data_IF_857161727789
#
_entry.id   IF_857161727789
#
_cell.length_a   1.000
_cell.length_b   1.000
_cell.length_c   1.000
_cell.angle_alpha   90.00
_cell.angle_beta   90.00
_cell.angle_gamma   90.00
#
_symmetry.space_group_name_H-M   'P 1'
#
loop_
_entity.id
_entity.type
_entity.pdbx_description
1 polymer ?
#
# COMPACT_ATOMS: atom_id res chain seq x y z
N UNK A 1 18.15 25.74 35.83
CA UNK A 1 16.73 26.22 35.24
C UNK A 1 16.42 26.97 34.29
N UNK A 2 17.05 27.81 33.61
CA UNK A 2 16.99 28.10 32.17
C UNK A 2 16.74 26.80 31.37
N UNK A 3 17.89 26.04 31.37
CA UNK A 3 17.72 24.93 29.98
C UNK A 3 16.74 23.94 30.43
N UNK A 4 15.78 23.66 31.34
CA UNK A 4 15.16 22.55 31.83
C UNK A 4 13.47 23.42 31.32
N UNK A 5 13.49 24.90 31.17
CA UNK A 5 12.18 25.53 30.91
C UNK A 5 12.54 25.51 29.01
N UNK A 6 13.78 25.59 28.72
CA UNK A 6 13.76 25.66 27.29
C UNK A 6 13.72 23.91 26.86
N UNK A 7 13.65 23.20 27.51
CA UNK A 7 13.76 21.85 27.21
C UNK A 7 12.29 21.33 27.59
N UNK A 8 11.46 22.05 28.34
CA UNK A 8 9.62 21.61 28.75
C UNK A 8 8.80 22.56 27.85
N UNK A 9 8.61 23.99 27.31
CA UNK A 9 8.05 25.08 27.04
C UNK A 9 8.48 25.34 25.80
N UNK A 10 7.37 25.30 25.11
CA UNK A 10 7.69 26.06 23.08
C UNK A 10 7.21 27.34 22.82
N UNK A 11 8.46 27.77 23.63
CA UNK A 11 8.56 29.52 23.14
C UNK A 11 9.25 29.79 22.01
N UNK A 12 8.91 30.80 21.62
CA UNK A 12 9.40 31.22 20.23
C UNK A 12 10.60 31.86 20.33
N UNK A 13 11.30 31.88 18.84
CA UNK A 13 12.30 32.43 18.76
C UNK A 13 12.43 34.61 18.93
N UNK A 14 12.75 34.70 19.66
CA UNK A 14 12.65 36.07 19.97
C UNK A 14 12.08 36.76 21.28
N UNK A 15 11.90 35.51 22.26
CA UNK A 15 11.12 35.27 23.27
C UNK A 15 12.09 35.89 24.48
N UNK A 16 12.30 36.41 25.44
CA UNK A 16 13.39 36.76 26.47
C UNK A 16 13.01 35.53 27.88
N UNK A 17 14.01 34.69 27.92
CA UNK A 17 13.96 33.74 28.92
C UNK A 17 15.09 34.36 29.69
N UNK A 18 13.99 34.22 31.35
CA UNK A 18 15.26 34.49 32.31
C UNK A 18 15.88 35.64 31.72
N UNK A 19 15.51 36.60 30.76
CA UNK A 19 16.79 37.91 30.85
C UNK A 19 17.96 37.75 29.27
N UNK A 20 18.00 36.52 28.95
CA UNK A 20 18.51 36.38 27.73
C UNK A 20 17.47 36.38 26.56
N UNK A 21 17.21 36.68 25.56
CA UNK A 21 16.72 36.45 24.31
C UNK A 21 17.09 35.13 23.55
N UNK A 22 15.83 34.17 23.04
CA UNK A 22 16.31 33.05 22.43
C UNK A 22 15.98 33.57 20.98
N UNK A 23 17.55 33.21 20.27
CA UNK A 23 18.09 33.27 19.31
C UNK A 23 16.88 32.35 18.35
N UNK A 24 17.04 31.25 18.54
CA UNK A 24 16.21 29.92 17.89
C UNK A 24 14.97 29.04 18.80
N UNK A 25 14.00 29.01 18.27
CA UNK A 25 12.91 28.09 18.79
C UNK A 25 13.60 26.54 18.86
N UNK A 26 13.34 25.98 20.33
CA UNK A 26 13.71 24.58 20.78
C UNK A 26 12.70 23.65 20.71
N UNK A 27 11.50 23.94 20.55
CA UNK A 27 10.55 23.50 20.71
C UNK A 27 9.18 24.08 19.98
N UNK A 28 8.58 23.04 19.06
CA UNK A 28 7.03 23.36 18.82
C UNK A 28 6.28 22.65 19.71
N UNK A 29 5.12 23.51 20.39
CA UNK A 29 3.87 22.66 20.03
C UNK A 29 2.83 22.34 18.73
N UNK A 30 2.49 21.59 18.35
CA UNK A 30 1.64 21.01 17.91
C UNK A 30 0.60 23.12 17.06
N UNK A 31 0.04 23.15 18.23
CA UNK A 31 -0.50 24.34 17.32
C UNK A 31 0.19 25.79 17.21
N UNK A 32 1.21 25.93 17.37
CA UNK A 32 2.80 26.79 17.48
C UNK A 32 3.33 26.14 16.00
N UNK A 33 3.52 25.53 15.66
CA UNK A 33 3.65 24.75 14.33
C UNK A 33 2.87 24.71 12.87
N UNK A 34 1.65 24.29 13.36
CA UNK A 34 0.19 24.60 12.57
C UNK A 34 -0.09 26.16 12.04
N UNK A 35 0.12 27.03 13.22
CA UNK A 35 -0.05 28.61 12.74
C UNK A 35 1.27 29.20 12.15
N UNK A 36 2.36 28.86 12.30
CA UNK A 36 3.45 29.05 11.93
C UNK A 36 3.66 28.68 10.27
N UNK A 37 3.35 27.51 9.50
CA UNK A 37 4.04 26.48 8.51
C UNK A 37 2.25 27.21 7.57
N UNK A 38 1.09 27.74 8.67
CA UNK A 38 -0.10 27.98 7.74
C UNK A 38 -1.23 26.47 7.68
N UNK A 39 -0.60 25.53 8.45
CA UNK A 39 -1.50 24.44 8.40
C UNK A 39 -2.45 24.12 9.04
N UNK A 40 -3.85 23.21 8.88
CA UNK A 40 -4.44 22.76 9.99
C UNK A 40 -3.94 21.80 11.05
N UNK A 41 -4.16 22.08 12.44
CA UNK A 41 -3.67 21.12 13.54
C UNK A 41 -3.43 19.76 12.69
N UNK A 42 -4.76 19.32 12.80
CA UNK A 42 -5.27 17.99 12.59
C UNK A 42 -4.55 17.20 11.40
N UNK A 43 -3.76 17.72 10.31
CA UNK A 43 -3.31 17.75 9.44
C UNK A 43 -2.08 17.35 10.03
N UNK A 44 -1.31 18.50 10.21
CA UNK A 44 0.12 18.51 10.61
C UNK A 44 0.42 17.28 12.01
N UNK A 45 -1.01 17.53 12.51
CA UNK A 45 -0.54 15.96 13.79
C UNK A 45 -0.31 14.85 12.80
N UNK A 46 -1.03 14.24 11.85
CA UNK A 46 -0.99 13.22 11.32
C UNK A 46 0.35 13.04 10.49
N UNK A 47 0.98 14.15 9.73
CA UNK A 47 2.45 14.39 9.53
C UNK A 47 3.38 13.80 10.56
N UNK A 48 2.93 14.80 11.96
CA UNK A 48 4.75 14.35 13.01
C UNK A 48 4.29 13.22 13.45
N UNK A 49 2.92 12.39 13.94
CA UNK A 49 2.68 11.59 14.10
C UNK A 49 3.63 9.82 13.25
N UNK A 50 2.97 10.02 12.32
CA UNK A 50 3.64 9.58 10.44
C UNK A 50 5.23 9.69 10.89
N UNK A 51 5.99 10.59 11.55
CA UNK A 51 7.42 10.97 11.57
C UNK A 51 7.72 10.67 12.64
N UNK A 52 6.87 10.06 13.97
CA UNK A 52 7.49 10.18 15.01
C UNK A 52 8.08 11.15 16.30
N UNK A 53 7.25 12.33 15.10
CA UNK A 53 7.62 13.96 16.11
C UNK A 53 6.70 13.88 17.70
N UNK A 54 5.56 13.44 17.10
CA UNK A 54 4.18 12.94 18.24
C UNK A 54 3.98 11.19 18.72
N UNK A 55 3.95 11.07 19.74
CA UNK A 55 2.82 9.59 19.80
C UNK A 55 1.66 9.65 19.33
N UNK A 56 1.37 8.44 19.17
CA UNK A 56 0.15 8.84 17.98
C UNK A 56 -1.00 8.26 19.20
N UNK A 57 -0.95 8.40 20.43
CA UNK A 57 -1.80 8.16 21.84
C UNK A 57 -1.30 9.16 22.70
N UNK A 58 -1.19 10.53 22.14
CA UNK A 58 -1.06 11.39 23.16
C UNK A 58 -1.68 12.08 23.28
N UNK A 59 -2.84 12.11 24.30
CA UNK A 59 -4.36 13.01 24.50
C UNK A 59 -4.07 14.38 25.20
N UNK A 60 -2.42 14.36 24.94
CA UNK A 60 -2.51 15.40 25.24
C UNK A 60 -3.16 16.88 24.56
N UNK A 61 -3.50 18.51 24.88
CA UNK A 61 -4.20 19.54 23.98
C UNK A 61 -3.04 19.91 23.38
N UNK A 62 -3.10 20.07 21.81
CA UNK A 62 -2.43 20.24 20.73
C UNK A 62 -1.53 21.70 21.27
N UNK A 63 -1.55 22.49 22.17
CA UNK A 63 -0.61 23.19 23.27
C UNK A 63 0.53 22.59 23.76
N UNK A 64 -0.04 21.70 24.22
CA UNK A 64 1.00 20.73 25.21
C UNK A 64 2.14 19.75 24.38
N UNK A 65 1.21 19.54 22.88
CA UNK A 65 1.74 18.18 22.06
C UNK A 65 2.86 18.72 21.70
N UNK A 66 3.98 18.35 22.41
CA UNK A 66 5.23 19.50 21.80
C UNK A 66 6.53 18.30 21.44
N UNK A 67 7.34 19.09 20.63
CA UNK A 67 8.66 18.08 19.38
C UNK A 67 9.27 19.25 19.51
N UNK A 68 10.61 18.44 19.37
CA UNK A 68 11.93 19.34 19.14
C UNK A 68 11.65 19.96 17.37
N UNK A 69 12.03 21.42 17.50
CA UNK A 69 11.80 22.54 16.61
C UNK A 69 12.86 21.80 15.68
N UNK A 70 14.11 22.13 15.11
CA UNK A 70 15.16 21.74 14.59
C UNK A 70 15.27 20.48 14.11
N UNK A 71 14.68 19.85 14.86
CA UNK A 71 15.20 17.92 14.22
C UNK A 71 13.49 17.62 13.01
N UNK A 72 12.83 18.72 13.12
CA UNK A 72 12.11 18.72 12.13
C UNK A 72 11.32 19.69 11.60
N UNK A 73 12.54 20.40 11.39
CA UNK A 73 12.43 21.84 10.61
C UNK A 73 12.15 21.43 8.81
N UNK A 74 12.49 20.50 8.24
CA UNK A 74 12.76 20.31 7.24
C UNK A 74 11.29 19.25 6.66
N UNK A 75 10.78 19.24 7.76
CA UNK A 75 9.47 18.64 7.54
C UNK A 75 8.34 19.54 7.63
N UNK A 76 8.70 20.64 8.39
CA UNK A 76 7.59 21.43 8.21
C UNK A 76 7.74 22.77 7.59
N UNK A 77 9.25 22.86 6.90
CA UNK A 77 9.07 23.79 5.76
C UNK A 77 8.48 23.21 4.02
N UNK A 78 8.75 21.76 4.22
CA UNK A 78 7.79 20.79 2.96
C UNK A 78 6.51 20.86 3.22
N UNK A 79 5.97 20.78 4.04
CA UNK A 79 4.30 20.05 4.48
C UNK A 79 3.67 21.13 3.32
N UNK A 80 3.71 22.50 3.43
CA UNK A 80 3.21 23.95 2.70
C UNK A 80 3.68 23.62 0.76
N UNK A 81 4.49 23.36 0.81
CA UNK A 81 4.76 22.97 -0.66
C UNK A 81 4.35 21.74 -0.93
N UNK A 82 3.58 21.06 -0.24
CA UNK A 82 2.66 19.82 -1.03
C UNK A 82 1.76 20.01 -2.18
N UNK A 83 0.83 19.42 -3.02
CA UNK A 83 0.41 19.58 -3.97
C UNK A 83 -0.84 18.18 -3.81
N UNK A 84 -1.58 18.92 -5.36
CA UNK A 84 -2.78 18.12 -5.16
C UNK A 84 -2.27 17.51 -6.38
N UNK A 85 -3.61 15.97 -6.70
CA UNK A 85 -3.38 15.16 -7.62
C UNK A 85 -3.50 16.49 -8.87
N UNK A 86 -4.50 17.10 -9.35
CA UNK A 86 -4.69 18.22 -10.20
C UNK A 86 -3.27 18.98 -10.53
N UNK A 87 -2.72 19.60 -9.49
CA UNK A 87 -1.04 20.09 -9.65
C UNK A 87 -0.23 19.49 -9.86
N UNK A 88 0.15 18.12 -9.46
CA UNK A 88 0.75 16.88 -9.95
C UNK A 88 0.71 16.29 -11.06
N UNK A 89 -0.43 16.10 -11.78
CA UNK A 89 -0.98 15.75 -13.21
C UNK A 89 -0.42 17.29 -14.32
N UNK A 90 -0.92 18.25 -13.32
CA UNK A 90 -0.37 19.37 -14.73
C UNK A 90 1.37 19.53 -14.73
N UNK A 91 2.10 19.50 -13.62
CA UNK A 91 3.26 19.69 -13.25
C UNK A 91 3.61 18.49 -14.48
N UNK A 92 3.61 16.96 -14.17
CA UNK A 92 3.97 16.04 -14.91
C UNK A 92 3.26 16.20 -16.51
N UNK A 93 2.03 16.58 -16.66
CA UNK A 93 1.64 16.34 -18.28
C UNK A 93 0.85 15.44 -18.50
N UNK A 94 0.41 14.22 -17.33
CA UNK A 94 -0.55 13.32 -17.23
C UNK A 94 -1.67 13.14 -17.17
N UNK A 95 -2.72 12.88 -18.27
CA UNK A 95 -4.24 12.56 -17.60
C UNK A 95 -4.35 11.85 -16.39
N UNK A 96 -5.68 11.75 -16.39
CA UNK A 96 -6.22 11.34 -14.45
C UNK A 96 -5.64 9.96 -14.57
N UNK A 97 -5.82 9.18 -15.97
CA UNK A 97 -5.52 7.74 -15.87
C UNK A 97 -4.11 7.15 -15.78
N UNK A 98 -3.59 8.18 -16.79
CA UNK A 98 -2.01 7.95 -16.73
C UNK A 98 -1.68 7.89 -14.97
N UNK A 99 -2.09 9.69 -14.52
CA UNK A 99 -1.58 9.66 -13.24
C UNK A 99 -1.70 8.14 -11.99
N UNK A 100 -3.09 7.83 -12.75
CA UNK A 100 -3.72 6.63 -11.51
C UNK A 100 -2.70 5.73 -11.74
N UNK A 101 -1.96 4.93 -12.88
CA UNK A 101 -1.15 4.05 -13.22
C UNK A 101 0.25 4.56 -12.78
N UNK A 102 0.47 5.38 -12.93
CA UNK A 102 1.88 5.45 -11.92
C UNK A 102 1.60 5.39 -10.52
N UNK A 103 0.18 6.19 -9.82
CA UNK A 103 0.46 5.82 -8.81
C UNK A 103 0.28 4.34 -8.17
N UNK A 104 -0.91 3.80 -8.68
CA UNK A 104 -0.80 1.79 -8.89
C UNK A 104 0.34 0.98 -8.90
N UNK A 105 1.50 1.66 -9.60
CA UNK A 105 2.56 0.68 -10.19
C UNK A 105 3.59 1.55 -8.96
N UNK A 106 3.10 2.41 -8.11
CA UNK A 106 4.18 2.93 -7.05
C UNK A 106 5.18 3.70 -7.61
N UNK A 107 5.21 4.13 -8.35
CA UNK A 107 6.16 5.08 -9.35
C UNK A 107 6.09 6.56 -8.86
N UNK A 108 5.04 6.77 -8.76
CA UNK A 108 4.66 8.20 -7.62
C UNK A 108 3.51 7.94 -6.31
N UNK A 109 4.90 8.08 -5.38
CA UNK A 109 3.74 7.75 -3.68
C UNK A 109 3.55 8.76 -3.25
N UNK A 110 2.37 8.97 -2.53
CA UNK A 110 2.27 9.86 -1.43
C UNK A 110 2.92 10.42 -0.40
N UNK A 111 3.39 11.23 -0.03
CA UNK A 111 4.10 11.40 0.97
C UNK A 111 3.22 10.89 2.45
N UNK A 112 1.98 10.88 2.35
CA UNK A 112 1.42 10.31 3.52
C UNK A 112 0.17 10.07 2.82
N UNK A 113 -0.34 8.29 3.02
CA UNK A 113 -1.14 7.58 2.81
C UNK A 113 -2.47 7.69 3.77
N UNK A 114 -3.01 9.28 3.98
CA UNK A 114 -4.57 9.40 4.98
C UNK A 114 -5.05 10.28 3.78
N UNK A 115 -6.69 9.31 3.67
CA UNK A 115 -7.56 9.78 2.94
C UNK A 115 -8.37 10.99 3.44
N UNK A 116 -7.91 11.85 4.59
CA UNK A 116 -8.19 12.93 4.52
C UNK A 116 -7.23 14.14 4.30
N UNK A 117 -6.33 13.57 3.65
CA UNK A 117 -5.03 14.83 3.25
C UNK A 117 -5.47 15.03 2.09
N UNK A 118 -5.50 16.17 1.47
CA UNK A 118 -5.94 16.64 0.09
C UNK A 118 -4.47 16.46 -0.81
N UNK A 119 -3.72 17.22 -0.27
CA UNK A 119 -2.66 17.62 -0.85
C UNK A 119 -1.48 16.77 -0.02
N UNK A 120 -1.20 15.69 -0.65
CA UNK A 120 -0.49 14.62 -0.42
C UNK A 120 1.38 14.31 -1.03
N UNK A 121 1.52 14.58 -2.31
CA UNK A 121 2.47 15.02 -3.22
C UNK A 121 3.29 16.06 -3.04
N UNK A 122 4.39 15.75 -3.13
CA UNK A 122 5.70 16.38 -3.45
C UNK A 122 6.21 16.77 -4.73
N UNK A 123 5.87 17.52 -5.23
CA UNK A 123 6.39 18.21 -6.40
C UNK A 123 7.46 17.58 -7.24
N UNK A 124 8.68 17.36 -6.60
CA UNK A 124 9.72 17.04 -6.60
C UNK A 124 9.89 16.02 -7.26
N UNK A 125 9.13 15.41 -6.46
CA UNK A 125 8.99 13.17 -6.99
C UNK A 125 8.62 13.33 -8.51
N UNK A 126 7.53 13.84 -8.71
CA UNK A 126 6.85 13.69 -9.72
C UNK A 126 7.98 14.55 -11.17
N UNK A 127 8.75 15.21 -10.83
CA UNK A 127 9.91 16.23 -12.01
C UNK A 127 10.53 14.62 -12.07
N UNK A 128 11.28 14.21 -10.41
CA UNK A 128 12.23 13.53 -10.66
C UNK A 128 12.11 12.32 -11.71
N UNK A 129 11.03 11.72 -11.49
CA UNK A 129 10.49 10.82 -12.62
C UNK A 129 10.57 11.22 -13.63
N UNK A 130 10.28 12.24 -14.48
CA UNK A 130 10.38 12.65 -15.79
C UNK A 130 11.56 12.95 -15.98
N UNK A 131 12.31 13.21 -15.14
CA UNK A 131 13.91 13.42 -15.58
C UNK A 131 14.51 12.48 -15.94
N UNK A 132 14.44 10.81 -15.24
CA UNK A 132 14.80 9.79 -14.83
C UNK A 132 14.49 9.40 -16.37
N UNK A 133 12.91 9.64 -16.64
CA UNK A 133 12.60 8.87 -17.90
C UNK A 133 13.25 9.48 -19.17
N UNK A 134 13.30 10.63 -19.16
CA UNK A 134 13.38 11.95 -20.37
C UNK A 134 14.83 11.36 -20.70
N UNK A 135 15.75 11.20 -19.59
CA UNK A 135 17.34 11.61 -19.56
C UNK A 135 17.87 11.06 -20.77
N UNK A 136 17.53 10.03 -21.56
CA UNK A 136 17.97 9.03 -22.10
C UNK A 136 17.17 8.88 -23.57
N UNK A 137 15.88 9.67 -23.65
CA UNK A 137 15.17 9.41 -24.36
C UNK A 137 15.72 10.33 -25.72
N UNK A 138 15.19 9.51 -27.13
CA UNK A 138 15.52 9.62 -28.41
C UNK A 138 14.44 10.37 -29.46
N UNK A 139 14.28 11.29 -29.57
CA UNK A 139 13.50 11.86 -30.70
C UNK A 139 12.42 10.96 -31.58
N UNK A 140 11.57 10.41 -31.09
CA UNK A 140 10.73 9.60 -32.51
C UNK A 140 9.70 9.97 -33.32
N UNK A 141 9.44 9.93 -34.25
CA UNK A 141 8.59 9.88 -35.73
C UNK A 141 7.03 9.53 -35.07
N UNK A 142 6.50 10.35 -35.16
CA UNK A 142 4.88 9.84 -34.29
C UNK A 142 4.18 8.80 -35.49
N UNK A 143 4.69 8.44 -36.81
CA UNK A 143 4.45 7.93 -37.71
C UNK A 143 4.83 6.36 -37.41
N UNK A 144 5.93 6.37 -36.98
CA UNK A 144 7.01 4.92 -36.76
C UNK A 144 6.12 3.93 -35.35
N UNK A 145 6.04 2.98 -35.97
CA UNK A 145 4.83 2.13 -35.25
C UNK A 145 5.58 1.56 -34.20
N UNK A 146 7.06 0.95 -34.31
CA UNK A 146 7.76 0.21 -33.43
C UNK A 146 8.15 1.02 -32.08
N UNK A 147 7.71 1.87 -31.93
CA UNK A 147 7.07 2.86 -30.29
C UNK A 147 5.73 2.55 -29.96
N UNK A 148 5.17 2.26 -28.78
CA UNK A 148 3.85 2.51 -27.93
C UNK A 148 4.37 3.45 -26.85
N UNK A 149 3.46 4.19 -26.45
CA UNK A 149 3.05 4.87 -25.08
C UNK A 149 3.63 3.56 -24.09
N UNK A 150 4.21 4.56 -23.23
CA UNK A 150 4.41 4.07 -21.99
C UNK A 150 3.46 2.87 -21.47
N UNK A 151 2.58 3.60 -20.87
CA UNK A 151 1.26 2.76 -20.38
C UNK A 151 0.14 1.88 -21.10
N UNK A 152 0.69 1.73 -22.59
CA UNK A 152 0.06 1.06 -23.58
C UNK A 152 0.85 -0.35 -23.29
N UNK A 153 2.30 -0.28 -23.13
CA UNK A 153 2.70 -1.98 -22.86
C UNK A 153 2.31 -2.94 -21.74
N UNK A 154 1.99 -2.49 -20.71
CA UNK A 154 1.37 -3.44 -19.79
C UNK A 154 0.31 -3.96 -20.33
N UNK A 155 -0.53 -3.55 -21.18
CA UNK A 155 -1.61 -4.24 -21.69
C UNK A 155 -1.39 -5.17 -23.07
N UNK A 156 -0.58 -4.49 -23.21
CA UNK A 156 -0.43 -5.76 -24.13
C UNK A 156 0.77 -6.73 -23.95
N UNK A 157 1.41 -6.63 -22.99
CA UNK A 157 2.01 -7.41 -22.67
C UNK A 157 2.48 -8.23 -21.45
N UNK A 158 1.50 -7.62 -20.64
CA UNK A 158 1.49 -8.48 -18.97
C UNK A 158 2.74 -7.73 -18.24
N UNK A 159 3.44 -7.04 -18.54
CA UNK A 159 4.37 -6.70 -18.08
C UNK A 159 4.61 -5.52 -17.25
N UNK A 160 5.10 -5.23 -16.21
CA UNK A 160 4.52 -4.40 -14.84
C UNK A 160 4.94 -2.69 -15.51
N UNK A 161 3.98 -1.95 -15.12
CA UNK A 161 4.91 -0.19 -15.79
C UNK A 161 5.99 -0.13 -15.05
N UNK A 162 6.12 -0.79 -13.56
CA UNK A 162 7.44 -0.17 -12.85
C UNK A 162 8.50 -1.28 -13.17
N UNK A 163 8.10 -2.52 -14.18
CA UNK A 163 9.23 -3.34 -14.67
C UNK A 163 9.61 -2.76 -15.72
N UNK A 164 9.07 -1.85 -16.62
CA UNK A 164 8.76 -1.38 -17.40
C UNK A 164 10.05 -0.17 -17.18
N UNK A 165 9.64 0.53 -16.27
CA UNK A 165 10.69 1.97 -15.29
C UNK A 165 11.90 1.25 -15.09
N UNK A 166 11.58 0.28 -14.23
CA UNK A 166 13.05 -0.06 -13.78
C UNK A 166 13.87 -0.72 -15.04
N UNK A 167 13.28 -1.06 -16.16
CA UNK A 167 14.27 -1.56 -17.40
C UNK A 167 15.34 -0.52 -18.03
N UNK A 168 14.29 1.27 -18.03
CA UNK A 168 15.09 2.07 -18.17
C UNK A 168 15.79 2.31 -17.81
N UNK A 169 15.78 2.10 -16.21
CA UNK A 169 16.89 2.67 -14.97
C UNK A 169 18.10 1.91 -15.61
N UNK A 170 17.88 0.55 -15.80
CA UNK A 170 19.01 -0.24 -16.23
C UNK A 170 19.14 -0.18 -17.71
N UNK A 171 19.14 0.48 -17.89
CA UNK A 171 19.60 1.21 -19.62
C UNK A 171 19.05 -0.31 -20.84
N UNK A 172 17.92 -1.18 -20.30
CA UNK A 172 17.70 -2.59 -21.13
C UNK A 172 16.62 -1.83 -22.73
N UNK A 173 15.87 -0.24 -22.33
CA UNK A 173 14.81 -0.51 -22.76
C UNK A 173 15.04 1.25 -23.89
N UNK A 174 14.95 1.23 -24.78
CA UNK A 174 15.61 2.45 -25.85
C UNK A 174 14.20 3.34 -25.37
N UNK A 175 14.24 4.44 -24.85
CA UNK A 175 13.31 5.16 -24.62
C UNK A 175 12.79 6.44 -25.71
N UNK A 176 11.84 6.72 -26.46
CA UNK A 176 11.49 7.66 -27.26
C UNK A 176 10.62 8.49 -26.69
N UNK A 177 10.85 10.17 -26.89
CA UNK A 177 10.15 11.18 -26.39
C UNK A 177 9.95 11.81 -27.88
N UNK A 178 8.19 11.68 -27.87
CA UNK A 178 7.38 12.53 -29.24
C UNK A 178 7.37 13.79 -28.39
N UNK A 179 7.31 15.02 -30.17
CA UNK A 179 8.36 16.58 -30.00
C UNK A 179 6.85 17.14 -30.07
N UNK A 180 5.60 16.44 -30.40
CA UNK A 180 4.17 16.73 -30.37
C UNK A 180 3.61 16.74 -29.19
N UNK A 181 4.13 16.25 -28.05
CA UNK A 181 3.07 16.12 -27.15
C UNK A 181 4.22 16.09 -25.58
N UNK A 182 3.85 16.66 -24.84
CA UNK A 182 4.94 17.76 -23.91
C UNK A 182 5.03 16.46 -22.51
N UNK A 183 5.83 16.21 -22.25
CA UNK A 183 5.99 15.58 -20.63
C UNK A 183 5.99 14.29 -20.79
N UNK A 184 5.07 13.81 -19.86
CA UNK A 184 4.71 12.09 -19.78
C UNK A 184 3.73 11.66 -20.89
N UNK A 185 3.13 12.42 -21.28
CA UNK A 185 2.52 11.88 -22.67
C UNK A 185 2.88 12.02 -23.86
N UNK A 186 4.56 12.70 -24.09
CA UNK A 186 5.18 12.66 -24.96
C UNK A 186 6.05 10.82 -24.13
N UNK A 187 6.16 9.82 -23.48
CA UNK A 187 6.84 9.07 -23.32
C UNK A 187 6.13 7.96 -23.87
N UNK A 188 7.39 7.57 -24.62
CA UNK A 188 6.92 5.92 -25.99
C UNK A 188 8.28 5.33 -25.24
N UNK A 189 8.40 3.56 -25.40
CA UNK A 189 9.02 2.89 -25.10
C UNK A 189 9.20 2.02 -26.49
N UNK A 190 10.14 1.42 -26.94
CA UNK A 190 10.20 0.17 -28.03
C UNK A 190 9.60 -0.96 -27.83
N UNK A 191 8.78 -1.43 -28.46
CA UNK A 191 7.93 -2.17 -28.64
C UNK A 191 8.44 -3.86 -28.31
N UNK A 192 9.57 -4.08 -29.23
CA UNK A 192 10.01 -4.96 -29.36
C UNK A 192 11.23 -5.50 -28.04
N UNK A 193 11.93 -3.77 -27.59
CA UNK A 193 12.27 -4.08 -25.98
C UNK A 193 11.70 -4.56 -25.10
N UNK A 194 10.53 -4.34 -24.97
CA UNK A 194 9.34 -4.45 -24.40
C UNK A 194 9.00 -5.90 -23.85
N UNK A 195 8.75 -6.51 -25.39
CA UNK A 195 8.46 -7.65 -25.54
C UNK A 195 9.97 -8.77 -24.95
N UNK A 196 10.81 -7.82 -25.04
CA UNK A 196 12.14 -8.95 -24.54
C UNK A 196 11.82 -9.14 -23.00
N UNK A 197 11.58 -7.52 -22.24
CA UNK A 197 10.86 -7.97 -20.75
C UNK A 197 10.29 -9.40 -20.31
N UNK A 198 9.40 -9.60 -21.38
CA UNK A 198 8.65 -11.20 -20.68
C UNK A 198 9.14 -11.91 -20.38
N UNK A 199 10.69 -12.75 -21.27
CA UNK A 199 11.17 -13.80 -20.91
C UNK A 199 11.90 -13.77 -19.34
N UNK A 200 12.69 -12.70 -18.74
CA UNK A 200 13.57 -12.51 -18.13
C UNK A 200 13.75 -12.47 -16.29
N UNK A 201 12.22 -12.10 -15.62
CA UNK A 201 11.67 -12.24 -14.16
C UNK A 201 10.30 -12.55 -13.78
N UNK A 202 9.63 -11.81 -14.46
CA UNK A 202 7.89 -11.67 -14.80
C UNK A 202 7.81 -13.02 -14.41
N UNK A 203 8.24 -14.13 -14.84
CA UNK A 203 7.60 -15.90 -14.52
C UNK A 203 8.26 -16.29 -12.85
N UNK A 204 9.33 -15.69 -12.58
CA UNK A 204 10.00 -15.86 -11.19
C UNK A 204 9.93 -15.52 -10.08
N UNK A 205 8.95 -14.29 -9.49
CA UNK A 205 8.44 -13.99 -8.33
C UNK A 205 7.40 -14.56 -8.22
N UNK A 206 6.89 -15.62 -7.74
CA UNK A 206 5.84 -15.92 -7.42
C UNK A 206 5.17 -14.96 -5.69
N UNK A 207 4.42 -14.83 -5.52
CA UNK A 207 4.08 -14.40 -4.43
C UNK A 207 4.69 -15.64 -3.06
N UNK A 208 5.04 -15.11 -2.21
CA UNK A 208 5.75 -16.32 -1.13
C UNK A 208 4.50 -16.92 -0.56
N UNK A 209 3.40 -16.02 -0.57
CA UNK A 209 1.62 -16.14 0.23
C UNK A 209 1.25 -16.85 -0.55
N UNK A 210 0.06 -17.62 -0.85
CA UNK A 210 -1.09 -17.77 -1.30
C UNK A 210 -2.33 -16.78 -1.59
N UNK A 211 -2.76 -15.72 -2.25
CA UNK A 211 -3.95 -15.02 -1.80
C UNK A 211 -5.02 -16.13 -1.14
N UNK A 212 -6.13 -14.91 -0.52
CA UNK A 212 -7.22 -15.54 0.20
C UNK A 212 -8.03 -16.32 -0.77
N UNK A 213 -8.14 -16.36 -1.86
CA UNK A 213 -8.58 -17.37 -3.01
C UNK A 213 -7.93 -18.85 -3.20
N UNK A 214 -7.48 -18.45 -3.66
CA UNK A 214 -5.87 -19.41 -3.67
C UNK A 214 -5.75 -20.52 -2.75
N UNK A 215 -5.64 -20.08 -1.84
CA UNK A 215 -5.98 -20.54 -0.15
C UNK A 215 -7.34 -21.47 -0.06
N UNK A 216 -8.31 -20.75 -0.16
CA UNK A 216 -9.70 -21.17 -0.32
C UNK A 216 -9.53 -22.26 -1.31
N UNK A 217 -8.80 -22.12 -2.14
CA UNK A 217 -9.19 -23.40 -3.08
C UNK A 217 -8.49 -24.27 -2.68
N UNK A 218 -6.78 -24.60 -2.01
CA UNK A 218 -6.35 -25.22 -1.22
C UNK A 218 -6.99 -26.24 0.00
N UNK A 219 -8.43 -25.56 0.36
CA UNK A 219 -9.26 -26.02 1.11
C UNK A 219 -10.52 -26.41 0.93
N UNK A 220 -10.33 -26.57 -0.32
CA UNK A 220 -11.96 -27.01 -1.23
C UNK A 220 -12.95 -26.11 -1.53
N UNK A 221 -12.78 -24.93 -1.26
CA UNK A 221 -13.78 -23.86 -1.43
C UNK A 221 -13.52 -23.23 -2.88
N UNK A 222 -14.90 -23.88 -3.48
CA UNK A 222 -14.83 -23.42 -5.34
C UNK A 222 -15.13 -22.54 -5.65
N UNK A 223 -15.68 -21.14 -4.52
CA UNK A 223 -15.75 -20.02 -5.22
C UNK A 223 -14.48 -19.15 -4.42
N UNK A 224 -14.11 -18.30 -5.45
CA UNK A 224 -12.99 -17.23 -4.79
C UNK A 224 -13.41 -16.40 -4.13
N UNK A 225 -14.80 -15.72 -4.32
CA UNK A 225 -14.59 -14.79 -2.94
C UNK A 225 -15.39 -15.29 -1.78
N UNK A 226 -15.67 -16.51 -1.90
CA UNK A 226 -16.22 -17.30 -0.47
C UNK A 226 -14.91 -17.18 1.05
N UNK A 227 -13.72 -17.52 0.36
CA UNK A 227 -12.63 -17.12 1.52
C UNK A 227 -12.23 -15.68 1.84
N UNK A 228 -12.19 -14.74 0.50
CA UNK A 228 -12.44 -13.11 0.78
C UNK A 228 -12.88 -12.77 1.14
N UNK A 229 -14.16 -12.90 1.25
CA UNK A 229 -15.34 -12.64 2.48
C UNK A 229 -15.11 -12.76 3.94
N UNK A 230 -14.88 -14.28 4.46
CA UNK A 230 -14.55 -14.60 5.52
C UNK A 230 -13.41 -14.05 5.98
N UNK A 231 -12.44 -13.17 5.41
CA UNK A 231 -10.91 -12.56 5.77
C UNK A 231 -11.91 -11.24 5.55
N UNK A 232 -12.66 -11.03 4.55
CA UNK A 232 -13.09 -9.29 4.76
C UNK A 232 -14.01 -8.79 5.79
N UNK A 233 -14.77 -10.04 6.69
CA UNK A 233 -16.21 -9.99 8.07
C UNK A 233 -15.07 -10.38 8.79
N UNK A 234 -13.82 -10.72 8.60
CA UNK A 234 -13.19 -10.30 10.26
C UNK A 234 -13.10 -11.81 11.27
N UNK A 235 -13.44 -12.99 10.41
CA UNK A 235 -13.39 -14.44 10.97
C UNK A 235 -12.39 -15.09 10.97
N UNK A 236 -11.92 -14.89 10.22
CA UNK A 236 -10.38 -14.97 9.96
C UNK A 236 -9.53 -13.82 9.48
N UNK A 237 -7.78 -14.31 10.29
CA UNK A 237 -6.93 -13.00 9.78
C UNK A 237 -6.44 -13.72 7.88
N UNK A 238 -5.77 -12.56 7.71
CA UNK A 238 -5.06 -12.62 6.30
C UNK A 238 -4.21 -11.06 6.50
N UNK A 239 -3.01 -11.08 5.91
CA UNK A 239 -1.83 -10.15 5.79
C UNK A 239 -2.03 -9.44 4.57
N UNK A 240 -1.98 -8.36 4.52
CA UNK A 240 -2.36 -7.28 3.81
C UNK A 240 -0.31 -7.18 2.92
N UNK A 241 -0.32 -7.85 1.89
CA UNK A 241 1.04 -7.37 1.30
C UNK A 241 1.11 -7.20 -0.10
N UNK A 242 2.27 -6.78 -0.59
CA UNK A 242 2.45 -5.90 -2.03
C UNK A 242 2.77 -7.10 -3.07
N UNK A 243 1.98 -7.41 -4.02
CA UNK A 243 2.02 -8.65 -4.76
C UNK A 243 3.71 -7.99 -5.48
N UNK A 244 4.40 -9.44 -5.57
CA UNK A 244 5.97 -9.06 -5.92
C UNK A 244 6.22 -8.73 -6.89
N UNK A 245 5.30 -8.97 -7.87
CA UNK A 245 4.94 -8.83 -9.32
C UNK A 245 4.66 -7.48 -10.15
N UNK A 246 3.44 -6.99 -9.21
CA UNK A 246 2.51 -5.66 -8.99
C UNK A 246 2.18 -4.25 -8.39
N UNK A 247 3.17 -4.74 -7.00
CA UNK A 247 3.25 -4.02 -6.29
C UNK A 247 1.74 -3.72 -5.49
N UNK A 248 1.13 -3.99 -5.95
CA UNK A 248 -0.14 -3.49 -5.48
C UNK A 248 -0.97 -4.53 -4.08
N UNK A 249 -1.22 -3.91 -3.08
CA UNK A 249 -1.35 -4.67 -1.88
C UNK A 249 -2.69 -5.34 -2.18
N UNK A 250 -1.97 -6.69 -1.59
CA UNK A 250 -3.43 -8.01 -1.76
C UNK A 250 -3.46 -8.58 -0.41
N UNK A 251 -4.60 -9.30 -0.17
CA UNK A 251 -4.81 -9.67 0.98
C UNK A 251 -4.05 -11.65 0.83
N UNK A 252 -3.35 -11.73 1.70
CA UNK A 252 -2.57 -13.19 1.14
C UNK A 252 -2.58 -13.82 2.80
N UNK A 253 -2.58 -14.90 2.74
CA UNK A 253 -2.83 -16.27 3.59
C UNK A 253 -1.63 -16.45 4.13
N UNK A 254 -0.54 -16.25 5.35
CA UNK A 254 0.73 -16.41 5.68
C UNK A 254 0.53 -17.98 6.02
N UNK A 255 1.66 -18.27 7.01
CA UNK A 255 1.48 -19.67 7.69
C UNK A 255 0.62 -19.04 8.98
N UNK A 256 1.09 -18.09 9.78
CA UNK A 256 0.12 -18.02 10.97
C UNK A 256 -1.18 -17.65 10.48
N UNK A 257 -1.51 -17.04 9.40
CA UNK A 257 -3.37 -16.71 9.08
C UNK A 257 -3.71 -17.74 8.77
N UNK A 258 -3.02 -18.95 8.12
CA UNK A 258 -3.44 -20.50 7.74
C UNK A 258 -3.72 -21.15 9.02
N UNK A 259 -2.86 -21.22 9.72
CA UNK A 259 -2.62 -21.94 11.33
C UNK A 259 -3.90 -21.20 11.95
N UNK A 260 -4.06 -20.10 12.03
CA UNK A 260 -5.35 -19.05 12.74
C UNK A 260 -6.75 -19.80 12.10
N UNK A 261 -6.48 -20.22 10.89
CA UNK A 261 -7.90 -20.50 10.01
C UNK A 261 -8.61 -21.94 10.71
N UNK A 262 -7.60 -22.67 10.75
CA UNK A 262 -7.33 -24.00 10.77
C UNK A 262 -7.48 -24.60 12.39
N UNK A 263 -7.16 -23.47 13.41
CA UNK A 263 -7.69 -23.59 14.93
C UNK A 263 -8.62 -23.34 15.33
N UNK A 264 -9.68 -22.49 14.21
CA UNK A 264 -10.74 -22.05 14.17
C UNK A 264 -11.96 -23.42 13.58
N UNK A 265 -11.47 -23.52 12.25
CA UNK A 265 -12.28 -23.75 10.91
C UNK A 265 -12.02 -24.93 10.32
N UNK A 266 -12.65 -26.14 10.01
CA UNK A 266 -12.08 -26.84 9.04
C UNK A 266 -13.25 -27.09 7.87
N UNK A 267 -12.68 -27.68 6.71
CA UNK A 267 -13.47 -27.79 5.53
C UNK A 267 -13.43 -29.31 5.24
N UNK A 268 -14.38 -30.02 4.72
CA UNK A 268 -14.62 -31.44 3.94
C UNK A 268 -12.74 -31.82 3.69
N UNK A 269 -12.41 -30.78 3.03
CA UNK A 269 -10.96 -31.15 2.47
C UNK A 269 -9.90 -31.35 3.22
N UNK A 270 -10.33 -29.85 4.69
CA UNK A 270 -9.12 -30.59 5.80
C UNK A 270 -9.69 -31.91 6.63
N UNK A 271 -10.82 -31.95 6.95
CA UNK A 271 -10.83 -33.35 7.79
C UNK A 271 -10.60 -34.00 6.53
N UNK A 272 -10.54 -34.29 5.87
CA UNK A 272 -10.04 -35.60 4.95
C UNK A 272 -8.80 -35.33 4.88
N UNK A 273 -7.85 -34.79 5.06
CA UNK A 273 -6.30 -34.61 5.10
C UNK A 273 -6.52 -34.86 6.68
N UNK A 274 -6.67 -34.41 7.83
CA UNK A 274 -6.82 -34.65 9.59
C UNK A 274 -6.98 -36.09 9.73
N UNK A 275 -8.13 -36.62 9.38
CA UNK A 275 -8.88 -37.84 9.41
C UNK A 275 -7.85 -39.20 8.59
N UNK A 276 -8.09 -38.79 7.49
CA UNK A 276 -7.85 -39.93 6.38
C UNK A 276 -8.94 -40.12 5.87
N UNK A 277 -10.08 -39.90 6.52
CA UNK A 277 -11.43 -40.77 6.45
C UNK A 277 -11.90 -40.60 4.73
N UNK A 278 -12.54 -41.51 4.29
CA UNK A 278 -12.88 -40.90 2.58
C UNK A 278 -13.61 -39.90 2.80
N UNK A 279 -13.84 -39.23 1.65
CA UNK A 279 -15.06 -38.11 1.02
C UNK A 279 -16.41 -38.16 1.47
N UNK A 280 -17.09 -39.56 1.10
CA UNK A 280 -18.49 -39.81 1.51
C UNK A 280 -18.74 -40.13 2.92
N UNK A 281 -17.33 -40.47 3.42
CA UNK A 281 -17.34 -41.47 5.08
C UNK A 281 -17.67 -39.36 5.91
N UNK A 282 -17.05 -38.87 5.87
CA UNK A 282 -16.74 -37.05 6.08
C UNK A 282 -18.22 -36.42 5.96
N UNK A 283 -18.89 -36.52 4.98
CA UNK A 283 -20.57 -36.12 4.24
C UNK A 283 -21.38 -36.66 4.86
N UNK A 284 -21.38 -38.31 5.16
CA UNK A 284 -22.06 -39.02 6.37
C UNK A 284 -22.29 -38.77 7.87
N UNK A 285 -21.17 -38.03 8.25
CA UNK A 285 -20.89 -37.91 9.33
C UNK A 285 -21.08 -36.58 10.07
N UNK A 286 -21.01 -35.56 9.01
CA UNK A 286 -21.19 -34.60 9.18
C UNK A 286 -23.07 -34.67 9.03
N UNK A 287 -23.63 -35.00 8.22
CA UNK A 287 -25.08 -34.86 7.94
C UNK A 287 -25.58 -35.37 9.40
N UNK A 288 -24.97 -36.59 9.49
CA UNK A 288 -25.94 -38.06 10.42
C UNK A 288 -25.30 -36.58 12.05
N UNK A 289 -24.69 -36.83 11.86
CA UNK A 289 -24.39 -35.62 13.68
C UNK A 289 -24.89 -34.29 13.52
N UNK A 290 -25.76 -33.77 12.51
CA UNK A 290 -26.17 -32.44 11.99
C UNK A 290 -25.15 -31.04 12.54
N UNK A 291 -23.88 -31.14 11.83
CA UNK A 291 -22.95 -30.55 12.19
C UNK A 291 -23.08 -29.25 11.08
N UNK A 292 -23.67 -27.89 11.40
CA UNK A 292 -23.91 -27.19 10.86
C UNK A 292 -22.87 -26.22 9.97
N UNK A 293 -22.80 -25.57 8.80
CA UNK A 293 -22.13 -24.97 8.40
C UNK A 293 -22.16 -23.50 9.60
N UNK A 294 -20.93 -23.29 9.08
CA UNK A 294 -20.60 -21.93 9.87
C UNK A 294 -21.52 -20.52 9.24
N UNK A 295 -22.34 -19.88 9.40
CA UNK A 295 -23.48 -18.77 8.83
C UNK A 295 -23.74 -18.26 10.31
N UNK A 296 -22.72 -16.94 10.30
CA UNK A 296 -22.81 -15.92 11.53
C UNK A 296 -23.78 -14.95 10.84
N UNK A 297 -25.10 -14.57 11.61
CA UNK A 297 -25.63 -13.86 10.85
C UNK A 297 -26.64 -14.41 9.92
N UNK A 298 -26.49 -15.79 9.52
CA UNK A 298 -27.42 -16.02 8.18
C UNK A 298 -26.42 -16.18 7.13
N UNK A 299 -25.30 -15.76 6.39
CA UNK A 299 -24.51 -15.49 5.78
C UNK A 299 -23.90 -16.71 5.30
N UNK A 300 -23.44 -16.88 3.98
CA UNK A 300 -23.12 -18.34 3.81
C UNK A 300 -21.45 -18.28 3.34
N UNK A 301 -20.52 -19.09 3.97
CA UNK A 301 -18.99 -18.58 3.58
C UNK A 301 -18.88 -19.72 2.60
N UNK A 302 -19.64 -21.01 2.25
CA UNK A 302 -19.26 -22.26 1.73
C UNK A 302 -19.23 -22.87 2.72
N UNK A 303 -18.85 -24.57 2.60
CA UNK A 303 -18.87 -25.39 3.44
C UNK A 303 -17.48 -25.51 4.44
N UNK A 304 -17.35 -24.53 5.28
CA UNK A 304 -17.05 -24.34 6.01
C UNK A 304 -17.99 -24.48 7.55
N UNK A 305 -16.82 -25.11 8.53
CA UNK A 305 -17.30 -25.77 10.00
C UNK A 305 -16.65 -25.32 10.87
N UNK A 306 -17.09 -24.83 12.07
CA UNK A 306 -16.48 -24.93 13.64
C UNK A 306 -15.76 -26.06 13.75
N UNK A 307 -14.40 -26.06 13.59
CA UNK A 307 -13.27 -27.04 14.48
C UNK A 307 -14.02 -28.13 15.79
N UNK A 308 -14.69 -27.16 16.89
CA UNK A 308 -15.08 -27.64 17.76
C UNK A 308 -16.34 -28.49 17.73
N UNK A 309 -17.60 -28.01 16.76
CA UNK A 309 -18.24 -28.87 16.22
C UNK A 309 -17.84 -30.10 15.37
N UNK A 310 -17.22 -30.45 14.58
CA UNK A 310 -16.38 -31.43 13.66
C UNK A 310 -16.11 -32.36 14.48
N UNK A 311 -14.78 -31.78 15.82
CA UNK A 311 -14.40 -32.58 16.95
C UNK A 311 -14.75 -33.15 17.25
N UNK A 312 -16.45 -32.82 18.39
CA UNK A 312 -17.24 -33.35 19.15
C UNK A 312 -17.16 -34.29 18.30
N UNK A 313 -18.47 -34.24 16.68
CA UNK A 313 -18.59 -35.54 16.02
C UNK A 313 -18.08 -36.41 15.16
N UNK A 314 -16.95 -36.15 15.56
CA UNK A 314 -15.66 -37.32 15.17
C UNK A 314 -15.37 -37.64 16.70
N UNK A 315 -15.36 -37.01 17.80
CA UNK A 315 -15.06 -37.94 19.06
C UNK A 315 -15.80 -39.02 19.80
N UNK A 316 -17.53 -38.47 19.13
CA UNK A 316 -18.48 -39.76 19.41
C UNK A 316 -18.31 -40.52 18.32
N UNK A 317 -17.09 -41.03 17.64
CA UNK A 317 -17.13 -42.02 16.67
C UNK A 317 -16.47 -43.24 17.35
N UNK A 318 -15.09 -42.59 18.28
CA UNK A 318 -14.11 -43.55 19.24
C UNK A 318 -15.26 -44.23 20.45
#
# INVERSE_FOLDING_TARGET
>A
MRDRLLATCPMAAGDDVLGERLEARRLHSLRSAAREIGVGSKILEQFLVRHGAIAPDDDRPDTRKTFDAAAYADLLAEIPTLVGPKEMRRAIGATLPQFRALVDAGLLVPRIDISTVRFPWRLSDGTHLLDLLLADATRIDPADRDWEHINRAPNRTGVDLRRIVEAIEEKRLRVGHRPDLARYAGIFVCRNDVDTLKDHRSLRQRPAFPSAGEFGRSIGLRNRADFQRLVDDGHTSGTPLPNPRTHRVHVYITKEDAAAFHAKFMTISTIIRETGLHRNSVRSLIKERGVERFRPAGEDYGPIYLRADVERALSLRL
#
